data_IF_004310751544
#
_entry.id   IF_004310751544
#
_cell.length_a   1.000
_cell.length_b   1.000
_cell.length_c   1.000
_cell.angle_alpha   90.00
_cell.angle_beta   90.00
_cell.angle_gamma   90.00
#
_symmetry.space_group_name_H-M   'P 1'
#
loop_
_entity.id
_entity.type
_entity.pdbx_description
1 polymer ?
#
# COMPACT_ATOMS: atom_id res chain seq x y z
N UNK A 1 -4.49 8.68 -8.09
CA UNK A 1 -3.99 7.45 -6.78
C UNK A 1 -4.01 8.62 -5.95
N UNK A 2 -3.88 8.73 -4.28
CA UNK A 2 -3.60 9.34 -3.05
C UNK A 2 -2.06 9.54 -3.05
N UNK A 3 -1.46 10.69 -3.14
CA UNK A 3 0.10 10.80 -2.83
C UNK A 3 0.22 10.43 -1.56
N UNK A 4 0.76 9.17 -0.88
CA UNK A 4 2.15 8.54 -0.13
C UNK A 4 0.95 7.97 0.70
N UNK A 5 -0.09 7.29 -0.05
CA UNK A 5 -1.36 6.99 0.68
C UNK A 5 -1.66 5.95 0.18
N UNK A 6 -1.05 5.06 -1.20
CA UNK A 6 -1.37 3.88 -1.96
C UNK A 6 -2.66 3.30 -1.87
N UNK A 7 -3.01 4.32 -2.23
CA UNK A 7 -4.98 4.49 -2.52
C UNK A 7 -5.48 4.99 -3.67
N UNK A 8 -6.36 4.50 -4.08
CA UNK A 8 -7.38 4.98 -5.04
C UNK A 8 -8.54 6.26 -4.95
N UNK A 9 -8.35 7.40 -4.70
CA UNK A 9 -9.28 8.76 -4.64
C UNK A 9 -10.40 8.28 -5.03
N UNK A 10 -10.93 7.87 -5.43
CA UNK A 10 -12.18 7.20 -5.35
C UNK A 10 -12.81 5.86 -5.18
N UNK A 11 -13.27 5.96 -3.85
CA UNK A 11 -13.47 4.55 -3.02
C UNK A 11 -14.16 3.53 -4.13
N UNK A 12 -14.78 4.22 -4.71
CA UNK A 12 -16.59 3.50 -5.58
C UNK A 12 -16.68 4.55 -7.07
N UNK A 13 -17.68 4.32 -7.49
CA UNK A 13 -18.08 4.76 -8.73
C UNK A 13 -19.17 3.77 -9.33
N UNK A 14 -20.80 4.55 -9.62
CA UNK A 14 -21.80 4.19 -10.57
C UNK A 14 -21.83 4.28 -11.28
N UNK A 15 -22.25 2.73 -12.26
CA UNK A 15 -22.67 3.31 -14.13
C UNK A 15 -23.72 1.98 -13.96
N UNK A 16 -24.44 2.02 -14.69
CA UNK A 16 -25.70 1.57 -14.91
C UNK A 16 -25.15 0.58 -16.41
N UNK A 17 -25.77 -0.50 -16.41
CA UNK A 17 -25.52 -1.91 -16.61
C UNK A 17 -25.37 -1.98 -18.35
N UNK A 18 -24.54 -2.24 -18.33
CA UNK A 18 -23.74 -2.60 -20.04
C UNK A 18 -23.77 -0.97 -20.78
N UNK A 19 -23.22 -0.07 -19.94
CA UNK A 19 -22.84 1.12 -20.73
C UNK A 19 -21.65 1.34 -20.94
N UNK A 20 -20.78 2.17 -21.97
CA UNK A 20 -19.37 1.71 -21.97
C UNK A 20 -19.05 3.18 -21.05
N UNK A 21 -17.37 3.24 -20.61
CA UNK A 21 -16.85 3.67 -19.80
C UNK A 21 -15.76 3.69 -19.63
N UNK A 22 -15.31 4.93 -19.56
CA UNK A 22 -13.65 4.59 -19.49
C UNK A 22 -13.00 5.02 -18.01
N UNK A 23 -12.00 4.30 -17.48
CA UNK A 23 -11.17 4.58 -16.16
C UNK A 23 -10.07 5.31 -16.33
N UNK A 24 -9.45 6.45 -16.17
CA UNK A 24 -8.16 7.16 -16.24
C UNK A 24 -8.03 6.77 -14.88
N UNK A 25 -6.32 5.88 -14.74
CA UNK A 25 -5.60 5.96 -13.38
C UNK A 25 -4.44 6.69 -13.85
N UNK A 26 -4.72 8.13 -12.96
CA UNK A 26 -3.18 8.67 -12.76
C UNK A 26 -2.68 8.47 -11.83
N UNK A 27 -1.09 8.27 -11.67
CA UNK A 27 -0.21 7.76 -10.27
C UNK A 27 0.34 9.25 -10.07
N UNK A 28 -0.54 9.66 -9.05
CA UNK A 28 -0.02 10.58 -8.11
C UNK A 28 1.30 9.82 -6.84
N UNK A 29 1.64 9.05 -6.76
CA UNK A 29 2.49 7.99 -5.75
C UNK A 29 3.61 7.56 -6.25
N UNK A 30 4.37 7.42 -5.51
CA UNK A 30 5.73 6.83 -5.93
C UNK A 30 6.02 5.55 -6.46
N UNK A 31 5.58 4.70 -6.11
CA UNK A 31 5.05 3.42 -6.42
C UNK A 31 4.31 3.37 -7.57
N UNK A 32 4.69 2.19 -8.71
CA UNK A 32 3.90 1.81 -9.68
C UNK A 32 2.76 1.40 -9.23
N UNK A 33 1.49 1.64 -9.89
CA UNK A 33 -0.17 0.94 -9.36
C UNK A 33 -0.60 0.49 -11.10
N UNK A 34 -0.92 -0.37 -10.74
CA UNK A 34 -1.73 -0.84 -11.87
C UNK A 34 -3.88 -0.98 -11.40
N UNK A 35 -4.53 -0.72 -12.23
CA UNK A 35 -5.41 -1.11 -11.83
C UNK A 35 -6.39 -2.45 -12.52
N UNK A 36 -7.18 -3.59 -11.58
CA UNK A 36 -7.83 -4.71 -12.09
C UNK A 36 -8.91 -4.59 -11.57
N UNK A 37 -9.79 -4.78 -12.45
CA UNK A 37 -11.40 -4.90 -12.12
C UNK A 37 -11.38 -6.11 -12.58
N UNK A 38 -12.37 -6.67 -11.36
CA UNK A 38 -12.31 -8.18 -11.05
C UNK A 38 -13.89 -8.55 -10.99
N UNK A 39 -14.86 -9.54 -11.00
CA UNK A 39 -15.96 -10.11 -10.80
C UNK A 39 -15.76 -10.25 -9.09
N UNK A 40 -17.47 -10.15 -8.78
CA UNK A 40 -18.06 -10.35 -7.64
C UNK A 40 -17.41 -11.38 -6.58
N UNK A 41 -16.66 -11.23 -5.44
CA UNK A 41 -15.21 -11.78 -4.44
C UNK A 41 -14.15 -12.64 -5.25
N UNK A 42 -14.25 -11.55 -6.46
CA UNK A 42 -12.54 -12.23 -6.89
C UNK A 42 -11.18 -11.72 -6.80
N UNK A 43 -11.58 -10.82 -5.59
CA UNK A 43 -10.62 -9.50 -5.71
C UNK A 43 -9.16 -10.24 -4.86
N UNK A 44 -9.39 -10.95 -3.60
CA UNK A 44 -8.37 -11.31 -2.75
C UNK A 44 -7.44 -12.29 -3.61
N UNK A 45 -8.38 -13.27 -4.45
CA UNK A 45 -7.34 -14.64 -5.65
C UNK A 45 -7.03 -13.48 -6.45
N UNK A 46 -7.96 -12.61 -7.20
CA UNK A 46 -6.94 -12.66 -8.42
C UNK A 46 -5.26 -10.68 -8.04
N UNK A 47 -5.97 -10.72 -6.68
CA UNK A 47 -4.88 -9.75 -6.38
C UNK A 47 -3.46 -10.76 -5.31
N UNK A 48 -3.59 -12.01 -4.96
CA UNK A 48 -2.98 -12.95 -4.50
C UNK A 48 -2.26 -13.37 -5.95
N UNK A 49 -3.04 -13.81 -6.76
CA UNK A 49 -2.69 -14.57 -8.13
C UNK A 49 -1.71 -13.37 -9.28
N UNK A 50 -1.88 -11.69 -9.68
CA UNK A 50 -1.14 -11.62 -9.49
C UNK A 50 -0.07 -10.94 -8.67
N UNK A 51 -0.05 -11.01 -7.74
CA UNK A 51 1.57 -10.67 -7.17
C UNK A 51 2.18 -12.02 -7.65
N UNK A 52 1.91 -13.37 -7.68
CA UNK A 52 2.48 -14.41 -7.61
C UNK A 52 2.89 -14.86 -9.30
N UNK A 53 2.39 -13.94 -10.29
CA UNK A 53 2.31 -13.76 -11.85
C UNK A 53 3.60 -12.77 -12.03
N UNK A 54 3.99 -12.14 -11.17
CA UNK A 54 5.24 -10.92 -10.78
C UNK A 54 5.12 -10.02 -12.43
N UNK A 55 6.43 -9.66 -13.15
CA UNK A 55 6.69 -9.07 -13.61
C UNK A 55 5.76 -8.91 -15.14
N UNK A 56 6.18 -10.30 -15.47
CA UNK A 56 5.82 -10.79 -16.81
C UNK A 56 4.29 -10.80 -16.68
N UNK A 57 3.26 -11.44 -15.60
CA UNK A 57 2.24 -11.10 -15.76
C UNK A 57 1.14 -11.84 -17.16
N UNK A 58 0.44 -11.00 -17.61
CA UNK A 58 -0.35 -11.78 -18.32
C UNK A 58 -0.51 -11.09 -19.76
N UNK A 59 -0.62 -10.96 -21.14
CA UNK A 59 -0.71 -10.16 -21.98
C UNK A 59 0.07 -9.23 -22.33
N UNK A 60 1.20 -9.22 -21.48
CA UNK A 60 2.09 -7.92 -21.87
C UNK A 60 1.77 -6.66 -20.20
N UNK A 61 0.96 -7.13 -19.23
CA UNK A 61 0.56 -6.57 -18.55
C UNK A 61 1.53 -7.06 -17.14
N UNK A 62 2.07 -6.50 -16.33
CA UNK A 62 3.19 -6.64 -14.93
C UNK A 62 2.07 -6.83 -13.96
N UNK A 63 2.19 -8.08 -13.44
CA UNK A 63 1.46 -8.32 -12.19
C UNK A 63 -0.06 -8.53 -12.67
N UNK A 64 -0.78 -8.86 -13.96
CA UNK A 64 -1.85 -9.20 -13.92
C UNK A 64 -1.90 -10.70 -14.19
N UNK A 65 -2.73 -11.08 -13.27
CA UNK A 65 -2.68 -13.18 -13.78
C UNK A 65 -3.06 -13.42 -14.70
N UNK A 66 -3.22 -14.23 -15.37
CA UNK A 66 -4.20 -14.87 -16.29
C UNK A 66 -5.25 -15.59 -15.38
N UNK A 67 -6.61 -14.87 -15.29
CA UNK A 67 -7.59 -15.09 -14.86
C UNK A 67 -9.06 -14.37 -15.66
N UNK A 68 -9.51 -15.98 -15.44
CA UNK A 68 -11.19 -15.27 -16.21
C UNK A 68 -12.25 -14.83 -15.21
N UNK A 69 -11.73 -14.52 -14.12
CA UNK A 69 -12.26 -13.37 -13.04
C UNK A 69 -11.98 -11.82 -13.01
N UNK A 70 -11.23 -11.99 -14.03
CA UNK A 70 -11.03 -10.00 -14.77
C UNK A 70 -11.49 -9.95 -15.76
N UNK A 71 -12.19 -8.95 -15.52
CA UNK A 71 -13.10 -7.76 -16.32
C UNK A 71 -12.14 -6.84 -17.20
N UNK A 72 -10.87 -6.10 -16.35
CA UNK A 72 -10.34 -5.23 -17.35
C UNK A 72 -9.26 -4.71 -16.64
N UNK A 73 -8.21 -4.80 -16.90
CA UNK A 73 -6.57 -4.70 -16.65
C UNK A 73 -5.99 -3.27 -17.24
N UNK A 74 -5.34 -1.99 -16.04
CA UNK A 74 -4.46 -1.53 -16.37
C UNK A 74 -3.44 -1.65 -17.10
N UNK A 75 -2.25 -1.47 -17.75
CA UNK A 75 -1.05 -1.33 -17.49
C UNK A 75 -0.56 -1.07 -16.09
N UNK A 76 1.10 -1.25 -15.66
CA UNK A 76 1.43 -0.70 -14.37
C UNK A 76 1.98 0.41 -15.22
N UNK A 77 1.07 1.65 -13.88
CA UNK A 77 1.46 3.12 -14.51
C UNK A 77 2.74 3.42 -12.85
N UNK A 78 3.62 3.76 -13.80
CA UNK A 78 4.75 3.99 -13.17
C UNK A 78 4.18 5.79 -12.49
N UNK A 79 5.44 6.51 -11.41
CA UNK A 79 5.12 7.91 -11.11
C UNK A 79 4.87 9.02 -12.06
N UNK A 80 3.66 10.12 -11.73
CA UNK A 80 3.36 10.92 -12.74
C UNK A 80 2.62 10.42 -13.94
N UNK A 81 3.20 9.16 -14.37
CA UNK A 81 2.09 9.05 -15.60
C UNK A 81 0.83 8.75 -14.98
N UNK A 82 -0.21 8.16 -16.15
CA UNK A 82 -1.38 7.72 -16.11
C UNK A 82 -1.82 6.43 -17.21
N UNK A 83 -2.94 5.47 -17.20
CA UNK A 83 -3.53 4.46 -18.11
C UNK A 83 -4.45 4.92 -18.45
N UNK A 84 -5.72 4.40 -19.06
CA UNK A 84 -6.82 4.40 -19.43
C UNK A 84 -7.60 3.09 -19.79
N UNK A 85 -8.62 2.67 -18.83
CA UNK A 85 -8.79 1.03 -19.34
C UNK A 85 -10.47 1.89 -20.10
N UNK A 86 -10.57 1.02 -21.06
CA UNK A 86 -11.87 1.14 -22.01
C UNK A 86 -12.69 -0.44 -21.93
N UNK A 87 -13.73 0.28 -21.45
CA UNK A 87 -14.33 -1.13 -21.42
C UNK A 87 -16.76 -1.05 -20.89
N UNK A 88 -17.29 -1.92 -21.12
CA UNK A 88 -18.63 -1.97 -21.53
C UNK A 88 -18.94 -2.36 -19.79
N UNK A 89 -19.93 -1.50 -19.08
CA UNK A 89 -20.20 -2.16 -17.59
C UNK A 89 -20.79 -3.44 -17.82
N UNK A 90 -20.52 -4.23 -16.92
CA UNK A 90 -21.30 -5.59 -17.08
C UNK A 90 -22.54 -5.44 -17.02
N UNK A 91 -23.55 -6.48 -18.02
CA UNK A 91 -24.77 -6.77 -17.96
C UNK A 91 -25.73 -7.12 -16.80
N UNK A 92 -24.76 -7.71 -15.53
CA UNK A 92 -25.75 -7.89 -14.36
C UNK A 92 -25.00 -6.43 -12.94
N UNK A 93 -25.96 -6.29 -12.52
CA UNK A 93 -26.34 -5.41 -11.47
C UNK A 93 -25.45 -6.06 -10.54
N UNK A 94 -24.64 -5.41 -9.79
CA UNK A 94 -23.42 -6.00 -9.06
C UNK A 94 -22.73 -4.66 -8.38
N UNK A 95 -22.05 -5.55 -7.27
CA UNK A 95 -20.45 -4.36 -6.86
C UNK A 95 -19.38 -5.13 -7.30
N UNK A 96 -18.35 -4.49 -7.95
CA UNK A 96 -17.39 -5.21 -9.17
C UNK A 96 -16.06 -4.73 -8.22
N UNK A 97 -15.21 -5.11 -7.61
CA UNK A 97 -14.31 -4.20 -7.02
C UNK A 97 -13.22 -4.24 -8.05
N UNK A 98 -12.53 -3.20 -7.82
CA UNK A 98 -10.81 -2.64 -8.43
C UNK A 98 -9.97 -3.08 -7.22
N UNK A 99 -8.90 -3.30 -8.00
CA UNK A 99 -7.90 -3.47 -7.07
C UNK A 99 -6.66 -3.19 -7.97
N UNK A 100 -5.51 -3.11 -6.78
CA UNK A 100 -3.95 -2.48 -7.28
C UNK A 100 -3.59 -4.30 -6.36
N UNK A 101 -2.72 -5.19 -7.81
CA UNK A 101 -2.28 -6.13 -8.07
C UNK A 101 -0.74 -6.26 -7.84
N UNK A 102 -0.27 -4.93 -7.82
CA UNK A 102 1.53 -4.82 -7.89
C UNK A 102 1.72 -5.44 -6.08
N UNK A 103 2.69 -6.09 -5.66
CA UNK A 103 2.84 -6.94 -4.51
C UNK A 103 2.73 -5.89 -3.31
N UNK A 104 1.70 -6.58 -2.01
CA UNK A 104 1.34 -6.38 -0.93
C UNK A 104 0.40 -4.34 -1.12
N UNK A 105 0.17 -4.03 -2.47
CA UNK A 105 -0.98 -3.07 -2.37
C UNK A 105 -2.17 -3.45 -1.97
N UNK A 106 -2.90 -4.26 -2.42
CA UNK A 106 -4.28 -4.44 -2.73
C UNK A 106 -5.20 -4.33 -1.16
N UNK A 107 -4.22 -4.75 -0.19
CA UNK A 107 -4.67 -4.78 1.11
C UNK A 107 -5.27 -3.48 1.51
N UNK A 108 -5.32 -2.57 0.82
CA UNK A 108 -5.57 -0.96 0.81
C UNK A 108 -6.26 -0.33 -0.28
N UNK A 109 -5.54 -0.95 -1.50
CA UNK A 109 -5.09 -0.16 -2.47
C UNK A 109 -6.68 -0.86 -3.40
N UNK A 110 -8.00 -0.78 -3.33
CA UNK A 110 -9.11 -1.61 -4.14
C UNK A 110 -10.31 0.07 -4.01
N UNK A 111 -11.32 -0.25 -4.77
CA UNK A 111 -12.80 0.18 -4.53
C UNK A 111 -13.52 -0.68 -5.31
N UNK A 112 -14.49 0.05 -5.74
CA UNK A 112 -16.07 -0.51 -6.32
C UNK A 112 -16.39 0.02 -7.08
N UNK A 113 -16.33 -0.79 -8.37
CA UNK A 113 -17.23 -0.28 -9.31
C UNK A 113 -19.05 -0.88 -9.15
N UNK A 114 -19.83 -0.05 -8.57
CA UNK A 114 -21.34 -0.66 -8.51
C UNK A 114 -22.13 -0.15 -9.86
N UNK A 115 -22.86 -1.72 -10.29
CA UNK A 115 -23.27 -1.90 -11.80
C UNK A 115 -24.50 -1.52 -11.39
N UNK A 116 -25.79 -0.88 -11.54
CA UNK A 116 -27.22 -0.34 -11.29
C UNK A 116 -27.96 -0.73 -12.46
N UNK A 117 -28.94 -1.04 -12.35
CA UNK A 117 -29.96 -1.02 -13.54
C UNK A 117 -29.98 0.41 -13.80
N UNK A 118 -30.80 0.66 -13.21
CA UNK A 118 -30.68 2.62 -13.41
C UNK A 118 -30.34 3.71 -12.57
N UNK A 119 -29.67 4.69 -12.96
CA UNK A 119 -28.83 4.91 -12.56
C UNK A 119 -29.33 6.73 -11.60
N UNK A 120 -30.26 6.81 -12.37
CA UNK A 120 -30.98 7.67 -12.00
C UNK A 120 -31.77 7.62 -10.30
N UNK A 121 -32.73 6.09 -10.24
CA UNK A 121 -32.90 5.61 -9.32
C UNK A 121 -32.04 5.58 -8.05
N UNK A 122 -30.32 5.48 -8.16
CA UNK A 122 -29.52 4.75 -7.28
C UNK A 122 -29.22 6.19 -7.03
N UNK A 123 -29.44 7.43 -7.98
CA UNK A 123 -28.53 8.84 -7.38
C UNK A 123 -30.16 9.08 -6.40
N UNK A 124 -31.55 8.80 -6.31
CA UNK A 124 -32.41 9.55 -5.51
C UNK A 124 -32.05 9.06 -3.71
N UNK A 125 -31.20 7.63 -4.11
CA UNK A 125 -31.17 7.13 -2.83
C UNK A 125 -30.00 6.12 -2.70
N UNK A 126 -28.68 6.65 -2.48
CA UNK A 126 -27.33 6.01 -2.64
C UNK A 126 -26.90 5.14 -1.65
N UNK A 127 -26.42 4.03 -2.38
CA UNK A 127 -26.25 3.01 -1.31
C UNK A 127 -24.38 2.43 -0.95
N UNK A 128 -23.84 2.87 0.09
CA UNK A 128 -22.58 2.72 0.01
C UNK A 128 -22.13 1.45 -0.08
N UNK A 129 -21.45 0.38 -1.23
CA UNK A 129 -20.97 -0.72 -1.50
C UNK A 129 -19.75 -1.36 -0.17
N UNK A 130 -20.32 -2.76 -0.13
CA UNK A 130 -19.72 -3.43 0.93
C UNK A 130 -18.16 -3.65 0.91
N UNK A 131 -17.19 -3.25 1.42
CA UNK A 131 -15.65 -3.33 1.71
C UNK A 131 -15.61 -4.70 1.18
N UNK A 132 -14.76 -4.69 0.05
CA UNK A 132 -14.40 -6.29 -1.22
C UNK A 132 -13.52 -6.62 0.01
N UNK A 133 -12.76 -6.57 0.77
CA UNK A 133 -11.75 -7.53 1.29
C UNK A 133 -12.23 -7.87 2.74
N UNK A 134 -13.82 -7.72 3.01
CA UNK A 134 -14.76 -8.43 4.06
C UNK A 134 -14.07 -7.09 5.88
N UNK A 135 -13.55 -6.32 5.26
CA UNK A 135 -13.36 -5.30 6.34
C UNK A 135 -14.37 -4.54 6.73
N UNK A 136 -14.58 -4.29 8.00
CA UNK A 136 -15.53 -4.13 9.00
C UNK A 136 -15.22 -2.43 9.48
N UNK A 137 -13.97 -2.40 9.05
CA UNK A 137 -13.45 -0.31 9.10
C UNK A 137 -13.83 0.26 8.69
N UNK A 138 -13.86 1.27 9.51
CA UNK A 138 -14.59 2.60 8.67
C UNK A 138 -13.79 4.21 9.15
N UNK A 139 -13.58 4.90 8.04
CA UNK A 139 -12.74 6.24 8.59
C UNK A 139 -13.26 7.08 10.21
N UNK A 140 -12.18 6.96 10.97
CA UNK A 140 -11.74 7.18 12.32
C UNK A 140 -11.95 8.41 11.93
N UNK A 141 -10.61 8.82 11.51
CA UNK A 141 -9.92 10.58 11.92
C UNK A 141 -8.57 10.77 10.99
N UNK A 142 -8.14 11.66 10.34
CA UNK A 142 -7.04 12.33 10.43
C UNK A 142 -6.08 12.46 10.93
N UNK A 143 -5.19 11.08 11.68
CA UNK A 143 -4.35 11.30 12.77
C UNK A 143 -3.33 12.40 12.62
N UNK A 144 -3.12 13.20 13.53
CA UNK A 144 -2.02 14.10 13.85
C UNK A 144 -1.35 14.13 15.15
N UNK A 145 0.07 14.16 15.41
CA UNK A 145 0.95 14.36 16.63
C UNK A 145 0.22 15.12 17.83
N UNK A 146 -0.46 15.94 17.33
CA UNK A 146 -1.11 17.16 18.49
C UNK A 146 -2.19 16.18 19.46
N UNK A 147 -3.05 15.32 18.41
CA UNK A 147 -3.95 14.58 19.21
C UNK A 147 -3.55 13.42 20.26
N UNK A 148 -2.06 12.90 20.03
CA UNK A 148 -1.48 12.33 21.44
C UNK A 148 -0.90 13.28 22.30
N UNK A 149 -1.30 14.24 22.23
CA UNK A 149 -0.47 14.71 23.55
C UNK A 149 -0.99 14.24 24.96
N UNK A 150 -0.24 14.64 25.81
CA UNK A 150 -0.38 13.64 27.10
C UNK A 150 -0.78 11.87 26.98
N UNK A 151 -1.06 11.38 25.78
CA UNK A 151 -1.20 9.83 26.06
C UNK A 151 -0.49 8.94 26.52
N UNK A 152 1.03 9.28 26.70
CA UNK A 152 2.10 8.53 27.04
C UNK A 152 2.29 8.51 28.63
N UNK A 153 1.61 9.42 29.23
CA UNK A 153 2.02 9.87 30.81
C UNK A 153 1.60 8.80 31.76
N UNK A 154 1.20 7.80 31.26
CA UNK A 154 0.98 6.04 31.73
C UNK A 154 1.89 5.49 31.38
N UNK A 155 3.11 6.17 30.15
CA UNK A 155 3.40 4.63 29.73
C UNK A 155 3.31 3.48 29.26
N UNK A 156 1.86 3.56 28.21
CA UNK A 156 0.88 2.79 28.14
C UNK A 156 0.49 1.60 29.24
N UNK A 157 0.39 1.33 30.14
CA UNK A 157 -0.16 1.02 31.38
C UNK A 157 -1.64 0.47 31.21
N UNK A 158 -1.54 -0.76 31.47
CA UNK A 158 -3.09 -1.41 30.84
C UNK A 158 -3.63 -1.36 29.41
N UNK A 159 -2.85 -1.16 28.93
CA UNK A 159 -2.86 -1.94 26.90
C UNK A 159 -2.72 -3.18 27.10
N UNK A 160 -3.78 -3.72 25.82
CA UNK A 160 -3.25 -4.82 25.58
C UNK A 160 -2.45 -5.10 24.32
N UNK A 161 -0.78 -5.56 24.81
CA UNK A 161 -0.29 -5.74 23.34
C UNK A 161 -0.59 -6.63 22.56
N UNK A 162 -2.05 -7.95 22.62
CA UNK A 162 -2.38 -9.18 22.08
C UNK A 162 -3.37 -8.26 20.78
N UNK A 163 -3.96 -7.24 21.23
CA UNK A 163 -4.91 -5.94 20.30
C UNK A 163 -4.06 -5.20 19.11
N UNK A 164 -2.64 -4.94 20.26
CA UNK A 164 -1.85 -4.45 19.36
C UNK A 164 -0.95 -5.14 18.22
N UNK A 165 -0.86 -6.42 18.37
CA UNK A 165 -0.29 -7.30 17.64
C UNK A 165 -1.32 -7.95 16.33
N UNK A 166 -2.77 -8.01 16.66
CA UNK A 166 -4.00 -8.11 15.06
C UNK A 166 -3.89 -6.86 14.77
N UNK A 167 -3.41 -5.73 15.40
CA UNK A 167 -3.26 -4.44 14.43
C UNK A 167 -2.69 -4.77 13.69
N UNK A 168 -1.00 -4.62 14.25
CA UNK A 168 -0.13 -4.77 13.09
C UNK A 168 -0.03 -5.71 12.31
N UNK A 169 -0.68 -6.83 12.28
CA UNK A 169 -0.90 -7.54 11.11
C UNK A 169 -2.28 -7.30 10.22
N UNK A 170 -3.17 -6.59 10.62
CA UNK A 170 -4.38 -5.65 9.87
C UNK A 170 -4.28 -4.64 9.28
N UNK A 171 -2.86 -4.03 10.15
CA UNK A 171 -2.69 -2.72 8.97
C UNK A 171 -1.09 -2.84 8.38
N UNK A 172 -1.08 -4.72 7.92
CA UNK A 172 -0.14 -4.60 6.82
C UNK A 172 1.17 -4.54 7.13
N UNK A 173 1.54 -3.99 8.58
CA UNK A 173 2.81 -3.22 8.96
C UNK A 173 3.83 -4.63 9.24
N UNK A 174 3.49 -6.17 9.07
CA UNK A 174 4.09 -7.17 8.74
C UNK A 174 4.41 -7.45 7.65
N UNK A 175 3.74 -6.67 6.62
CA UNK A 175 4.22 -7.37 5.10
C UNK A 175 5.72 -6.28 5.11
N UNK A 176 6.00 -5.56 5.36
CA UNK A 176 7.02 -4.73 5.28
C UNK A 176 8.11 -5.05 6.59
N UNK A 177 7.49 -5.03 7.68
CA UNK A 177 8.76 -4.78 9.36
C UNK A 177 8.81 -6.11 9.72
N UNK A 178 9.44 -6.33 10.20
CA UNK A 178 10.21 -7.88 11.15
C UNK A 178 9.81 -7.52 12.53
N UNK A 179 9.24 -8.26 13.36
CA UNK A 179 9.42 -8.54 14.45
C UNK A 179 9.76 -9.88 14.95
N UNK A 180 11.09 -10.33 15.62
CA UNK A 180 11.78 -11.55 15.81
C UNK A 180 11.88 -12.18 14.58
N UNK A 181 12.24 -11.61 13.72
CA UNK A 181 12.71 -12.26 12.33
C UNK A 181 11.66 -13.22 11.51
N UNK A 182 10.29 -12.75 12.05
CA UNK A 182 8.89 -12.56 10.97
C UNK A 182 8.44 -11.30 10.61
N UNK A 183 8.15 -11.98 9.12
CA UNK A 183 7.46 -10.73 8.45
C UNK A 183 8.62 -10.01 7.36
N UNK A 184 8.66 -8.58 6.79
CA UNK A 184 8.96 -8.44 5.86
C UNK A 184 10.21 -7.59 5.68
N UNK A 185 11.06 -7.03 4.80
CA UNK A 185 12.39 -6.65 5.09
C UNK A 185 12.45 -5.64 4.04
N UNK A 186 11.72 -5.07 3.86
CA UNK A 186 11.56 -3.56 3.11
C UNK A 186 11.46 -2.59 3.88
N UNK A 187 10.99 -2.01 5.31
CA UNK A 187 11.50 -1.24 6.58
C UNK A 187 12.34 -1.91 7.33
N UNK A 188 13.19 -1.10 8.66
CA UNK A 188 13.52 -1.10 9.53
C UNK A 188 13.03 -2.74 10.05
N UNK A 189 13.22 -3.22 10.82
CA UNK A 189 13.17 -4.82 11.79
C UNK A 189 12.51 -3.56 13.14
N UNK A 190 11.43 -4.11 13.46
CA UNK A 190 11.20 -3.44 14.72
C UNK A 190 11.26 -3.77 15.91
N UNK A 191 11.97 -5.25 16.24
CA UNK A 191 11.87 -5.94 17.18
C UNK A 191 12.40 -5.39 18.99
N UNK A 192 13.54 -4.74 18.56
CA UNK A 192 14.05 -3.98 19.46
C UNK A 192 13.84 -2.05 19.58
N UNK A 193 12.78 -1.65 18.55
CA UNK A 193 12.78 -0.36 18.54
C UNK A 193 12.30 0.88 19.60
N UNK A 194 12.13 -0.06 20.61
CA UNK A 194 11.86 1.14 21.80
C UNK A 194 13.29 1.48 22.34
N UNK A 195 14.21 0.25 22.49
CA UNK A 195 15.70 0.16 22.65
C UNK A 195 16.06 1.15 22.01
N UNK A 196 16.19 1.05 20.87
CA UNK A 196 16.81 2.04 19.77
C UNK A 196 15.95 3.14 19.99
N UNK A 197 15.01 3.57 20.17
CA UNK A 197 14.48 5.10 20.47
C UNK A 197 14.86 5.31 21.46
N UNK A 198 15.58 5.01 22.88
CA UNK A 198 15.72 5.30 24.03
C UNK A 198 14.23 5.00 24.76
N UNK A 199 13.29 4.84 24.67
CA UNK A 199 11.90 4.66 24.84
C UNK A 199 11.18 5.99 24.85
N UNK A 200 11.47 6.61 23.58
CA UNK A 200 10.66 7.87 23.20
C UNK A 200 9.06 7.47 22.61
N UNK A 201 8.22 7.34 23.42
CA UNK A 201 7.09 6.84 22.72
C UNK A 201 6.68 7.80 21.55
N UNK A 202 7.03 9.16 21.75
CA UNK A 202 6.61 10.17 20.90
C UNK A 202 7.38 9.89 19.39
N UNK A 203 8.73 9.73 19.29
CA UNK A 203 9.31 9.38 18.21
C UNK A 203 8.76 8.16 17.70
N UNK A 204 8.85 7.24 18.33
CA UNK A 204 8.34 6.27 17.92
C UNK A 204 6.59 6.42 17.11
N UNK A 205 6.11 6.76 17.25
CA UNK A 205 4.58 7.34 17.08
C UNK A 205 4.91 8.34 15.78
N UNK A 206 5.67 9.14 15.81
CA UNK A 206 5.90 9.88 14.64
C UNK A 206 6.36 9.17 13.11
N UNK A 207 7.40 8.31 13.56
CA UNK A 207 7.61 7.38 12.50
C UNK A 207 6.14 6.74 11.88
N UNK A 208 5.26 6.17 12.84
CA UNK A 208 3.97 5.65 12.35
C UNK A 208 3.05 6.38 11.55
N UNK A 209 2.43 8.09 11.98
CA UNK A 209 1.37 9.00 11.62
C UNK A 209 2.47 9.95 10.48
N UNK A 210 3.71 9.90 10.48
CA UNK A 210 4.37 10.97 9.70
C UNK A 210 5.46 10.46 8.77
N UNK A 211 5.22 9.13 8.06
CA UNK A 211 6.91 8.47 7.86
C UNK A 211 7.44 8.86 7.03
N UNK A 212 7.41 9.96 6.14
CA UNK A 212 8.06 10.78 5.23
C UNK A 212 8.75 12.01 6.04
N UNK A 213 8.58 12.59 7.09
CA UNK A 213 9.16 13.42 7.92
C UNK A 213 10.68 13.36 8.05
N UNK A 214 11.35 12.21 8.42
CA UNK A 214 12.55 11.60 8.34
C UNK A 214 12.66 10.29 7.56
N UNK A 215 13.46 10.12 6.79
CA UNK A 215 14.08 8.76 6.36
C UNK A 215 14.94 8.32 6.15
N UNK A 216 15.34 7.50 6.51
CA UNK A 216 16.97 6.97 6.79
C UNK A 216 17.19 6.66 5.85
N UNK A 217 18.35 6.87 4.91
CA UNK A 217 19.45 6.31 3.95
C UNK A 217 19.22 5.12 3.11
N UNK A 218 19.11 4.02 3.95
CA UNK A 218 19.26 2.48 4.16
C UNK A 218 17.55 2.27 3.16
N UNK A 219 16.89 3.05 3.76
CA UNK A 219 15.17 3.04 3.35
C UNK A 219 14.70 3.50 2.47
N UNK A 220 15.33 4.85 2.04
CA UNK A 220 15.30 5.55 0.95
C UNK A 220 14.83 5.33 -0.38
N UNK A 221 13.70 5.70 -0.74
CA UNK A 221 13.59 4.96 -2.15
C UNK A 221 14.44 6.18 -3.73
N UNK A 222 14.80 5.35 -4.31
CA UNK A 222 15.64 6.14 -4.89
C UNK A 222 14.96 6.03 -6.40
N UNK A 223 14.95 7.32 -7.13
CA UNK A 223 14.36 7.12 -8.62
C UNK A 223 16.08 6.82 -9.61
N UNK A 224 15.74 5.89 -10.42
CA UNK A 224 17.10 5.84 -11.16
C UNK A 224 17.00 5.85 -12.78
N UNK A 225 16.88 6.89 -13.33
CA UNK A 225 16.91 6.80 -14.90
C UNK A 225 17.94 6.59 -15.56
N UNK A 226 18.24 5.61 -16.63
CA UNK A 226 18.87 4.97 -17.21
C UNK A 226 19.11 5.27 -18.45
N UNK A 227 20.42 5.07 -19.27
CA UNK A 227 20.65 5.95 -20.30
C UNK A 227 19.32 5.33 -21.55
N UNK A 228 18.85 4.20 -20.99
CA UNK A 228 17.92 3.93 -22.62
C UNK A 228 16.30 4.43 -22.04
N UNK A 229 16.61 5.56 -21.06
CA UNK A 229 15.11 6.19 -20.99
C UNK A 229 14.47 5.42 -19.98
N UNK A 230 14.51 3.86 -19.31
CA UNK A 230 13.69 3.49 -17.89
C UNK A 230 13.89 4.05 -17.21
N UNK A 231 12.65 4.41 -16.18
CA UNK A 231 12.78 5.00 -15.35
C UNK A 231 12.65 3.96 -13.89
N UNK A 232 13.55 3.61 -12.78
CA UNK A 232 13.39 2.36 -12.25
C UNK A 232 13.45 3.30 -10.95
N UNK A 233 12.14 2.71 -9.89
CA UNK A 233 11.92 3.22 -8.32
C UNK A 233 12.05 1.69 -7.81
N UNK A 234 13.15 2.37 -6.51
CA UNK A 234 13.60 0.54 -5.65
C UNK A 234 14.25 1.27 -4.49
N UNK A 235 14.45 0.41 -3.57
CA UNK A 235 15.54 0.85 -2.16
C UNK A 235 16.85 0.50 -2.66
N UNK A 236 17.93 1.21 -2.88
CA UNK A 236 19.51 0.75 -3.17
C UNK A 236 19.77 -0.49 -1.55
N UNK A 237 20.15 -1.68 -2.56
CA UNK A 237 20.32 -2.92 -1.32
C UNK A 237 21.90 -3.08 -1.28
N UNK A 238 22.54 -2.87 -2.81
CA UNK A 238 23.71 -2.67 -2.78
C UNK A 238 24.71 -1.68 -3.38
N UNK A 239 25.72 -0.82 -3.77
CA UNK A 239 26.17 -0.24 -4.65
C UNK A 239 27.80 0.13 -4.39
N UNK A 240 28.19 -0.38 -5.86
CA UNK A 240 29.66 -0.50 -5.84
C UNK A 240 30.31 0.53 -7.30
N UNK A 241 31.64 0.60 -7.61
CA UNK A 241 32.25 1.55 -8.96
C UNK A 241 32.04 1.06 -9.88
N UNK A 242 31.10 -0.24 -10.24
CA UNK A 242 30.80 -1.18 -11.27
C UNK A 242 29.16 -0.99 -11.90
N UNK A 243 28.33 -1.04 -10.29
CA UNK A 243 26.90 -1.56 -10.44
C UNK A 243 25.96 -1.06 -9.33
N UNK A 244 24.72 -0.78 -9.06
CA UNK A 244 23.95 -0.53 -8.19
C UNK A 244 22.64 -1.80 -8.28
N UNK A 245 22.43 -2.05 -7.02
CA UNK A 245 21.61 -3.43 -7.37
C UNK A 245 20.23 -2.72 -6.07
N UNK A 246 18.74 -2.42 -6.88
CA UNK A 246 17.85 -1.67 -6.49
C UNK A 246 16.56 -2.72 -6.19
N UNK A 247 16.17 -2.77 -5.12
CA UNK A 247 14.91 -4.00 -4.69
C UNK A 247 13.71 -2.87 -5.15
N UNK A 248 13.56 -3.11 -6.27
CA UNK A 248 11.78 -2.54 -7.05
C UNK A 248 10.99 -2.62 -6.30
N UNK A 249 10.12 -4.02 -5.89
CA UNK A 249 9.42 -3.78 -5.41
C UNK A 249 9.59 -5.48 -3.62
N UNK A 250 8.37 -5.09 -2.51
CA UNK A 250 8.31 -5.78 -1.12
C UNK A 250 8.63 -7.29 -1.11
N UNK A 251 8.19 -7.97 -2.06
CA UNK A 251 8.90 -9.48 -2.52
C UNK A 251 9.55 -9.98 -3.54
N UNK A 252 10.44 -9.03 -4.54
CA UNK A 252 11.72 -9.40 -5.01
C UNK A 252 12.68 -10.11 -3.68
N UNK A 253 12.91 -11.54 -4.62
CA UNK A 253 14.18 -12.15 -4.23
C UNK A 253 15.01 -11.85 -4.05
N UNK A 254 15.34 -11.52 -5.64
CA UNK A 254 16.88 -10.44 -5.93
C UNK A 254 16.57 -9.30 -6.57
N UNK A 255 17.57 -8.18 -6.38
CA UNK A 255 17.44 -6.73 -6.76
C UNK A 255 17.50 -6.58 -8.16
N UNK A 256 17.43 -5.67 -8.75
CA UNK A 256 17.50 -5.20 -10.44
C UNK A 256 19.03 -4.95 -9.90
N UNK A 257 19.46 -5.72 -11.29
CA UNK A 257 21.02 -4.65 -10.87
C UNK A 257 21.16 -4.15 -12.32
N UNK A 258 21.66 -2.68 -12.22
CA UNK A 258 22.01 -2.21 -12.89
C UNK A 258 23.21 -1.32 -13.04
N UNK A 259 24.25 -1.54 -13.98
CA UNK A 259 25.28 -1.21 -14.55
C UNK A 259 25.74 1.06 -14.47
N UNK A 260 26.77 1.40 -13.61
CA UNK A 260 26.50 2.27 -13.07
C UNK A 260 26.44 3.19 -14.47
N UNK A 261 27.29 3.33 -15.75
CA UNK A 261 27.60 3.12 -16.94
C UNK A 261 26.18 3.79 -17.82
N UNK A 262 25.24 2.79 -17.20
CA UNK A 262 24.28 3.05 -17.33
C UNK A 262 23.10 3.73 -17.00
N UNK A 263 23.86 4.52 -15.94
CA UNK A 263 22.47 5.81 -15.10
C UNK A 263 23.05 6.40 -15.58
N UNK A 264 21.85 7.31 -15.78
CA UNK A 264 21.48 8.59 -16.30
C UNK A 264 22.02 9.44 -15.06
N UNK A 265 20.64 9.43 -14.05
CA UNK A 265 20.94 9.97 -12.82
C UNK A 265 19.83 9.24 -11.91
N UNK A 266 20.38 9.66 -10.65
CA UNK A 266 19.61 9.15 -9.45
C UNK A 266 19.21 10.07 -8.59
N UNK A 267 17.82 9.77 -8.02
CA UNK A 267 17.35 11.03 -7.36
C UNK A 267 16.55 10.20 -6.20
N UNK A 268 17.26 10.65 -4.95
CA UNK A 268 16.55 9.85 -4.03
C UNK A 268 15.33 10.56 -3.05
N UNK A 269 14.25 9.86 -3.11
CA UNK A 269 12.97 10.65 -2.55
C UNK A 269 12.82 11.16 -1.21
N UNK A 270 11.91 12.11 -1.27
CA UNK A 270 11.71 13.19 0.31
C UNK A 270 10.56 12.32 1.01
N UNK A 271 9.52 10.85 0.14
CA UNK A 271 8.59 10.21 0.41
C UNK A 271 9.43 9.06 0.39
N UNK A 272 8.39 8.35 2.06
CA UNK A 272 8.66 7.03 2.72
C UNK A 272 7.79 6.19 1.35
N UNK A 273 8.18 4.90 1.23
CA UNK A 273 7.78 3.85 1.16
C UNK A 273 5.93 3.50 2.33
N UNK A 274 6.59 4.00 3.06
CA UNK A 274 5.72 3.35 4.09
C UNK A 274 4.48 4.73 4.11
N UNK A 275 3.26 3.89 3.80
CA UNK A 275 2.13 5.16 3.51
C UNK A 275 1.64 5.84 4.82
N UNK A 276 1.13 7.15 4.57
CA UNK A 276 0.78 7.79 5.61
C UNK A 276 -0.49 7.29 5.44
N UNK A 277 -1.49 7.67 6.89
CA UNK A 277 -2.68 7.57 6.83
C UNK A 277 -3.13 5.98 7.14
N UNK A 278 -1.92 5.39 7.72
CA UNK A 278 -1.95 3.89 7.95
C UNK A 278 -3.28 3.41 9.51
N UNK A 279 -3.54 4.19 10.02
CA UNK A 279 -3.94 4.57 11.05
C UNK A 279 -5.56 5.69 11.25
N UNK A 280 -5.86 5.67 9.95
CA UNK A 280 -6.92 6.44 10.40
C UNK A 280 -8.34 5.80 10.18
N UNK A 281 -8.05 4.53 9.72
CA UNK A 281 -9.23 3.50 10.33
C UNK A 281 -9.08 2.43 11.92
N UNK A 282 -8.34 3.31 12.65
CA UNK A 282 -8.21 2.77 14.01
C UNK A 282 -8.35 4.09 14.65
N UNK A 283 -9.29 3.42 16.42
CA UNK A 283 -9.62 4.60 17.29
C UNK A 283 -8.08 4.77 18.16
N UNK A 284 -8.15 6.17 18.95
CA UNK A 284 -7.48 6.47 19.35
C UNK A 284 -6.35 5.44 20.51
N UNK A 285 -7.43 4.49 21.31
CA UNK A 285 -6.86 3.91 21.99
C UNK A 285 -6.40 2.06 21.08
N UNK A 286 -7.22 1.90 19.49
CA UNK A 286 -6.25 1.10 19.15
C UNK A 286 -4.69 1.39 19.16
N UNK A 287 -4.60 2.28 18.27
CA UNK A 287 -3.19 2.83 18.20
C UNK A 287 -2.19 2.83 19.14
N UNK A 288 -2.78 3.05 20.69
CA UNK A 288 -2.67 2.80 21.40
C UNK A 288 -1.90 1.54 22.36
N UNK A 289 -2.87 0.60 21.87
CA UNK A 289 -2.25 -0.84 21.91
C UNK A 289 -1.54 -1.77 20.91
N UNK A 290 -1.55 -1.01 19.31
CA UNK A 290 -0.38 -0.50 18.64
C UNK A 290 0.98 -0.85 19.26
N UNK A 291 0.78 0.56 20.17
CA UNK A 291 2.38 1.01 20.65
C UNK A 291 2.79 0.43 21.65
N UNK A 292 2.32 -0.40 22.16
CA UNK A 292 1.95 -1.38 23.72
C UNK A 292 2.41 -2.56 22.97
N UNK A 293 1.81 -3.19 21.73
CA UNK A 293 2.15 -4.34 21.37
C UNK A 293 4.18 -4.08 21.09
N UNK A 294 4.44 -3.01 20.32
CA UNK A 294 6.32 -2.77 19.91
C UNK A 294 6.91 -2.47 21.05
N UNK A 295 6.30 -1.85 22.24
CA UNK A 295 7.09 -2.03 23.63
C UNK A 295 7.27 -3.42 23.68
N UNK A 296 6.60 -4.19 24.24
CA UNK A 296 5.93 -5.80 24.52
C UNK A 296 7.31 -6.32 23.95
N UNK A 297 7.45 -6.51 22.41
CA UNK A 297 8.50 -7.07 21.92
C UNK A 297 9.75 -6.86 21.61
N UNK A 298 10.09 -5.74 22.12
CA UNK A 298 11.36 -4.97 22.67
C UNK A 298 12.06 -6.30 24.16
N UNK A 299 13.02 -6.66 23.11
CA UNK A 299 14.20 -7.97 23.84
C UNK A 299 14.63 -7.48 25.18
N UNK A 300 15.11 -6.11 25.56
CA UNK A 300 15.42 -5.74 26.02
C UNK A 300 14.87 -5.48 28.01
N UNK A 301 14.08 -5.51 27.43
CA UNK A 301 12.84 -5.62 28.44
C UNK A 301 12.48 -7.11 29.22
N UNK A 302 13.21 -8.04 28.59
CA UNK A 302 13.10 -9.94 29.41
C UNK A 302 14.61 -9.91 30.01
#
# INVERSE_FOLDING_TARGET
TVEEEMRYDVPYFVVEAGRPLQVLLENHDLMPHNLVITEPGALKSVAMAGQAAGPEGTGGLPYVPDSSSIIAASEMVAPDKSSRITLTAPSEPGEYPYVCTFPQHWYRMYGVMVVVKDLDAWNQNPVEPKNPIGSNRSFVQAWTMDDFTGAFESNLRGRSPAVGEKIFNEASCVGCHKINNVGGSVGPELTDVYTRWKSDHIGILREILVPSHQIDSKYAMQIVLTADGKTLTGIVVNENDDTIALLTNPEAKEPVIIAQDDVEFIKRSATSMMPKALMDQYTKDEILELMAYLQSVDKAKK
#
